data_IF_892571075751
#
_entry.id   IF_892571075751
#
_cell.length_a   1.000
_cell.length_b   1.000
_cell.length_c   1.000
_cell.angle_alpha   90.00
_cell.angle_beta   90.00
_cell.angle_gamma   90.00
#
_symmetry.space_group_name_H-M   'P 1'
#
loop_
_entity.id
_entity.type
_entity.pdbx_description
1 polymer ?
#
# COMPACT_ATOMS: atom_id res chain seq x y z
N UNK A 1 17.59 43.72 -29.62
CA UNK A 1 17.80 43.78 -27.90
C UNK A 1 17.98 42.55 -27.29
N UNK A 2 19.02 41.91 -27.17
CA UNK A 2 18.92 40.74 -26.69
C UNK A 2 19.12 41.19 -24.93
N UNK A 3 17.83 39.70 -24.48
CA UNK A 3 17.35 39.57 -23.60
C UNK A 3 18.85 39.89 -22.40
N UNK A 4 18.41 40.18 -21.52
CA UNK A 4 19.35 39.82 -19.88
C UNK A 4 19.60 38.68 -19.53
N UNK A 5 20.44 37.84 -19.18
CA UNK A 5 20.82 36.75 -18.57
C UNK A 5 19.39 36.75 -17.40
N UNK A 6 19.11 38.05 -16.08
CA UNK A 6 17.75 37.87 -15.62
C UNK A 6 16.45 37.63 -16.25
N UNK A 7 16.59 38.09 -17.26
CA UNK A 7 15.46 38.10 -18.35
C UNK A 7 14.84 36.12 -18.69
N UNK A 8 16.18 35.94 -19.26
CA UNK A 8 16.41 34.30 -19.50
C UNK A 8 16.03 33.63 -18.27
N UNK A 9 16.84 34.05 -17.19
CA UNK A 9 16.29 33.05 -16.12
C UNK A 9 14.75 33.34 -15.78
N UNK A 10 14.37 34.01 -15.76
CA UNK A 10 12.89 34.33 -15.19
C UNK A 10 11.82 33.45 -16.54
N UNK A 11 12.25 33.84 -17.18
CA UNK A 11 11.84 33.11 -18.63
C UNK A 11 11.82 31.72 -18.56
N UNK A 12 13.07 31.38 -18.61
CA UNK A 12 13.13 29.83 -18.39
C UNK A 12 12.33 29.17 -17.30
N UNK A 13 12.13 30.09 -15.87
CA UNK A 13 11.59 29.52 -15.19
C UNK A 13 10.09 29.54 -15.10
N UNK A 14 9.80 30.15 -15.94
CA UNK A 14 8.01 30.23 -16.75
C UNK A 14 7.73 29.11 -17.51
N UNK A 15 8.68 28.31 -17.78
CA UNK A 15 8.98 27.22 -19.55
C UNK A 15 8.87 25.78 -18.71
N UNK A 16 9.78 26.06 -17.43
CA UNK A 16 10.38 24.24 -16.90
C UNK A 16 9.08 24.37 -15.72
N UNK A 17 8.72 23.15 -15.50
CA UNK A 17 7.65 23.22 -14.04
C UNK A 17 8.95 22.91 -12.98
N UNK A 18 8.65 23.33 -11.92
CA UNK A 18 9.05 22.84 -10.62
C UNK A 18 9.38 21.23 -10.36
N UNK A 19 9.70 20.78 -9.66
CA UNK A 19 10.07 19.45 -9.26
C UNK A 19 8.09 18.90 -8.42
N UNK A 20 7.77 20.04 -7.78
CA UNK A 20 6.24 20.11 -7.05
C UNK A 20 5.20 20.07 -7.95
N UNK A 21 5.53 20.51 -8.60
CA UNK A 21 4.40 20.89 -10.28
C UNK A 21 4.32 19.04 -11.04
N UNK A 22 5.56 18.60 -11.42
CA UNK A 22 5.92 17.46 -12.19
C UNK A 22 5.70 16.42 -11.31
N UNK A 23 5.79 16.06 -10.13
CA UNK A 23 5.90 15.16 -9.58
C UNK A 23 4.24 14.57 -8.75
N UNK A 24 3.64 13.71 -9.07
CA UNK A 24 2.62 13.44 -8.86
C UNK A 24 2.26 13.77 -7.19
N UNK A 25 1.96 14.91 -6.45
CA UNK A 25 1.25 14.62 -5.47
C UNK A 25 0.01 13.99 -4.61
N UNK A 26 -0.64 12.57 -5.33
CA UNK A 26 -1.83 12.20 -5.39
C UNK A 26 -1.18 10.68 -5.81
N UNK A 27 -1.84 9.79 -4.98
CA UNK A 27 -1.61 8.73 -5.18
C UNK A 27 -2.52 8.01 -6.82
N UNK A 28 -1.35 7.81 -7.57
CA UNK A 28 -1.72 7.18 -9.11
C UNK A 28 -1.64 5.86 -9.08
N UNK A 29 -0.82 4.75 -8.65
CA UNK A 29 -1.07 4.11 -8.93
C UNK A 29 -1.26 3.00 -7.68
N UNK A 30 -1.40 1.54 -7.60
CA UNK A 30 -1.79 0.59 -6.77
C UNK A 30 -0.64 0.27 -5.60
N UNK A 31 0.47 0.95 -5.93
CA UNK A 31 1.88 1.36 -4.93
C UNK A 31 1.61 1.89 -4.24
N UNK A 32 1.04 3.60 -5.00
CA UNK A 32 1.09 4.67 -4.14
C UNK A 32 -0.24 4.99 -3.23
N UNK A 33 -1.41 3.76 -3.30
CA UNK A 33 -2.38 4.18 -2.49
C UNK A 33 -1.59 3.09 -1.69
N UNK A 34 -1.48 2.18 -1.61
CA UNK A 34 -0.76 1.28 -0.71
C UNK A 34 0.45 1.63 0.31
N UNK A 35 1.38 2.70 0.10
CA UNK A 35 1.72 3.60 0.92
C UNK A 35 0.98 4.67 1.75
N UNK A 36 0.34 4.99 0.92
CA UNK A 36 -1.02 5.95 1.60
C UNK A 36 -1.53 5.01 3.02
N UNK A 37 -1.71 4.03 2.51
CA UNK A 37 -2.40 3.03 3.55
C UNK A 37 -1.66 2.81 4.99
N UNK A 38 -0.07 2.25 4.95
CA UNK A 38 0.65 1.85 5.28
C UNK A 38 0.84 2.76 6.44
N UNK A 39 1.29 4.42 5.70
CA UNK A 39 0.91 5.63 6.80
C UNK A 39 -0.14 5.83 7.71
N UNK A 40 -1.23 4.95 7.79
CA UNK A 40 -2.20 5.34 8.87
C UNK A 40 -1.89 4.38 10.27
N UNK A 41 -1.71 5.25 11.57
CA UNK A 41 -1.34 4.58 12.37
C UNK A 41 -2.33 3.59 12.93
N UNK A 42 -2.04 2.41 13.47
CA UNK A 42 -2.30 1.14 13.28
C UNK A 42 -2.25 -0.13 12.33
N UNK A 43 -1.85 0.35 10.75
CA UNK A 43 -1.60 -0.28 10.16
C UNK A 43 0.13 -0.89 9.93
N UNK A 44 0.01 -1.82 9.92
CA UNK A 44 1.34 -2.91 9.95
C UNK A 44 1.47 -2.93 7.77
N UNK A 45 0.52 -3.18 7.42
CA UNK A 45 1.03 -3.91 5.99
C UNK A 45 -0.48 -3.70 5.51
N UNK A 46 -0.57 -3.41 3.82
CA UNK A 46 -1.79 -3.23 3.06
C UNK A 46 -1.07 -4.19 1.97
N UNK A 47 -2.15 -5.02 1.04
CA UNK A 47 -2.39 -5.28 0.52
C UNK A 47 -3.41 -4.60 -0.94
N UNK A 48 -3.27 -4.48 -2.18
CA UNK A 48 -4.42 -3.99 -2.95
C UNK A 48 -4.71 -4.91 -4.09
N UNK A 49 -5.69 -5.33 -4.45
CA UNK A 49 -5.89 -6.27 -5.33
C UNK A 49 -7.15 -5.70 -6.63
N UNK A 50 -6.81 -5.89 -7.94
CA UNK A 50 -8.17 -5.62 -8.71
C UNK A 50 -9.45 -6.30 -8.54
N UNK A 51 -10.68 -5.78 -8.21
CA UNK A 51 -11.46 -6.78 -8.32
C UNK A 51 -12.46 -6.69 -8.84
N UNK A 52 -12.88 -6.89 -10.02
CA UNK A 52 -13.77 -5.98 -11.54
C UNK A 52 -14.71 -7.58 -11.03
N UNK A 53 -16.19 -6.18 -10.81
CA UNK A 53 -17.11 -7.10 -10.90
C UNK A 53 -17.59 -7.45 -12.33
N UNK A 54 -18.34 -8.32 -12.55
CA UNK A 54 -18.89 -9.06 -13.41
C UNK A 54 -20.84 -8.44 -13.93
N UNK A 55 -20.83 -8.05 -14.59
CA UNK A 55 -22.12 -7.51 -14.96
C UNK A 55 -22.86 -8.05 -16.46
N UNK A 56 -24.01 -8.64 -16.57
CA UNK A 56 -24.66 -8.83 -18.18
C UNK A 56 -25.48 -7.50 -18.31
N UNK A 57 -25.18 -7.00 -19.71
CA UNK A 57 -25.59 -6.04 -20.23
C UNK A 57 -26.73 -6.45 -21.01
N UNK A 58 -28.29 -6.33 -20.96
CA UNK A 58 -29.44 -6.45 -21.58
C UNK A 58 -29.20 -5.69 -22.56
N UNK A 59 -29.21 -5.93 -23.72
CA UNK A 59 -29.09 -4.96 -24.56
C UNK A 59 -30.89 -4.51 -25.80
N UNK A 60 -31.26 -6.07 -25.12
CA UNK A 60 -33.05 -5.87 -24.95
C UNK A 60 -33.51 -4.67 -24.62
N UNK A 61 -33.47 -5.20 -23.23
CA UNK A 61 -33.95 -4.02 -21.77
C UNK A 61 -33.14 -2.86 -21.45
N UNK A 62 -31.78 -2.56 -22.30
CA UNK A 62 -31.42 -1.74 -22.03
C UNK A 62 -31.10 -1.26 -20.76
N UNK A 63 -30.32 -2.72 -20.06
CA UNK A 63 -30.00 -2.07 -18.36
C UNK A 63 -29.31 -3.24 -18.64
N UNK A 64 -28.14 -3.39 -17.33
CA UNK A 64 -27.18 -3.96 -16.38
C UNK A 64 -28.13 -4.42 -15.33
N UNK A 65 -27.65 -5.75 -15.39
CA UNK A 65 -27.99 -7.19 -14.05
C UNK A 65 -26.70 -7.38 -14.01
N UNK A 66 -27.05 -7.92 -12.62
CA UNK A 66 -25.35 -8.52 -11.74
C UNK A 66 -25.92 -10.71 -11.94
N UNK A 67 -26.99 -10.90 -12.50
CA UNK A 67 -27.32 -12.31 -12.54
C UNK A 67 -27.89 -12.10 -14.08
N UNK A 68 -27.24 -13.46 -14.72
CA UNK A 68 -27.35 -13.81 -16.03
C UNK A 68 -29.00 -13.98 -16.75
N UNK A 69 -29.49 -13.78 -16.87
CA UNK A 69 -30.73 -13.62 -16.98
C UNK A 69 -31.61 -15.05 -18.43
N UNK A 70 -30.45 -15.01 -18.79
CA UNK A 70 -30.37 -16.24 -20.19
C UNK A 70 -30.96 -15.48 -21.56
N UNK A 71 -31.09 -15.93 -22.51
CA UNK A 71 -31.89 -15.58 -23.81
C UNK A 71 -30.21 -14.80 -24.48
N UNK A 72 -30.92 -14.29 -25.76
CA UNK A 72 -30.57 -13.53 -26.76
C UNK A 72 -30.15 -11.96 -26.37
N UNK A 73 -29.07 -11.68 -26.78
CA UNK A 73 -28.95 -10.24 -26.55
C UNK A 73 -28.43 -9.79 -25.01
N UNK A 74 -27.92 -10.79 -24.29
CA UNK A 74 -27.14 -10.73 -23.49
C UNK A 74 -25.55 -10.75 -23.20
N UNK A 75 -24.72 -9.89 -22.55
CA UNK A 75 -23.60 -9.83 -23.23
C UNK A 75 -22.70 -9.50 -21.76
N UNK A 76 -21.55 -10.33 -21.70
CA UNK A 76 -20.99 -10.01 -20.10
C UNK A 76 -20.39 -9.09 -19.85
N UNK A 77 -20.05 -8.27 -19.21
CA UNK A 77 -19.66 -6.62 -18.95
C UNK A 77 -18.96 -6.29 -17.69
N UNK A 78 -17.17 -6.71 -17.84
CA UNK A 78 -16.59 -6.65 -16.22
C UNK A 78 -16.14 -4.99 -16.07
N UNK A 79 -17.01 -4.21 -14.94
CA UNK A 79 -16.74 -3.22 -14.56
C UNK A 79 -15.26 -3.17 -13.81
N UNK A 80 -14.02 -1.97 -14.74
CA UNK A 80 -12.96 -2.39 -14.25
C UNK A 80 -12.79 -0.87 -13.40
N UNK A 81 -11.33 -1.11 -12.48
CA UNK A 81 -11.18 -0.02 -11.67
C UNK A 81 -11.48 0.67 -10.03
N UNK A 82 -12.12 -1.68 -9.89
CA UNK A 82 -12.33 -1.89 -8.54
C UNK A 82 -11.91 -2.28 -7.82
N UNK A 83 -11.21 -1.82 -6.61
CA UNK A 83 -10.17 -2.76 -5.50
C UNK A 83 -10.68 -2.87 -4.47
N UNK A 84 -9.81 -4.20 -3.81
CA UNK A 84 -10.22 -4.53 -2.42
C UNK A 84 -8.84 -4.47 -2.02
N UNK A 85 -9.20 -4.15 -0.63
CA UNK A 85 -7.97 -3.70 -0.08
C UNK A 85 -8.04 -4.70 1.17
N UNK A 86 -6.52 -5.40 1.43
CA UNK A 86 -6.29 -5.97 2.85
C UNK A 86 -5.36 -5.68 3.45
N UNK A 87 -6.10 -5.22 4.64
CA UNK A 87 -5.11 -4.74 5.85
C UNK A 87 -4.47 -5.62 6.77
N UNK A 88 -3.09 -5.62 6.98
CA UNK A 88 -2.64 -5.77 8.51
C UNK A 88 -2.13 -4.91 9.57
N UNK A 89 -2.67 -5.28 10.66
CA UNK A 89 -2.88 -3.99 12.08
C UNK A 89 -1.44 -4.38 12.70
N UNK A 90 -1.13 -3.31 13.41
CA UNK A 90 0.10 -3.90 14.12
C UNK A 90 -0.37 -4.22 15.39
N UNK A 91 0.78 -5.24 15.73
CA UNK A 91 0.40 -5.85 16.99
C UNK A 91 0.19 -4.62 18.42
N UNK A 92 -0.80 -5.86 18.93
CA UNK A 92 -1.39 -5.11 20.19
C UNK A 92 -2.87 -4.43 20.05
N UNK A 93 -3.25 -4.39 18.88
CA UNK A 93 -4.37 -3.74 18.24
C UNK A 93 -5.67 -4.94 18.48
N UNK A 94 -5.95 -5.14 19.56
CA UNK A 94 -7.16 -6.45 19.92
C UNK A 94 -8.11 -5.72 20.07
N UNK A 95 -8.71 -4.62 19.96
CA UNK A 95 -9.98 -4.78 20.23
C UNK A 95 -10.79 -3.62 18.97
N UNK A 96 -11.51 -5.07 18.77
CA UNK A 96 -12.36 -4.52 17.90
C UNK A 96 -12.92 -2.96 17.34
N UNK A 97 -13.40 -2.78 18.54
CA UNK A 97 -13.21 -0.92 17.98
C UNK A 97 -12.02 0.03 17.51
N UNK A 98 -11.12 -0.96 17.78
CA UNK A 98 -9.76 0.07 17.49
C UNK A 98 -9.59 -0.24 16.09
N UNK A 99 -9.40 -1.42 15.54
CA UNK A 99 -9.28 -2.35 14.57
C UNK A 99 -10.65 -1.34 13.61
N UNK A 100 -11.92 -1.16 13.78
CA UNK A 100 -13.08 -0.72 13.34
C UNK A 100 -12.90 0.92 12.84
N UNK A 101 -12.12 1.68 13.98
CA UNK A 101 -11.29 3.23 13.73
C UNK A 101 -10.41 3.33 12.93
N UNK A 102 -9.53 2.01 13.12
CA UNK A 102 -8.48 1.58 11.37
C UNK A 102 -8.82 2.15 10.38
N UNK A 103 -9.87 1.21 10.15
CA UNK A 103 -10.41 0.51 8.77
C UNK A 103 -11.29 1.79 8.37
N UNK A 104 -12.12 2.48 9.28
CA UNK A 104 -13.07 3.48 8.93
C UNK A 104 -11.62 4.74 8.50
N UNK A 105 -10.87 5.00 9.08
CA UNK A 105 -9.75 6.02 8.87
C UNK A 105 -8.75 5.75 7.41
N UNK A 106 -8.63 4.41 7.14
CA UNK A 106 -7.92 3.97 5.62
C UNK A 106 -8.90 4.32 4.77
N UNK A 107 -10.54 4.04 5.26
CA UNK A 107 -11.51 4.25 3.88
C UNK A 107 -11.93 5.70 3.82
N UNK A 108 -11.76 6.51 4.97
CA UNK A 108 -11.64 7.80 4.27
C UNK A 108 -10.55 8.45 3.41
N UNK A 109 -8.99 7.85 3.65
CA UNK A 109 -7.95 8.26 3.41
C UNK A 109 -8.01 8.11 1.56
N UNK A 110 -8.53 6.60 1.20
CA UNK A 110 -9.20 6.26 0.04
C UNK A 110 -9.86 7.11 -0.58
N UNK A 111 -10.96 7.18 -0.21
CA UNK A 111 -11.82 8.09 -1.01
C UNK A 111 -11.97 9.34 -0.95
N UNK A 112 -10.79 9.98 -0.39
CA UNK A 112 -10.30 11.42 -0.23
C UNK A 112 -9.37 11.18 -1.34
N UNK A 113 -8.43 10.36 -1.54
CA UNK A 113 -7.15 10.03 -2.49
C UNK A 113 -7.46 9.40 -3.76
N UNK A 114 -8.76 9.37 -4.19
CA UNK A 114 -9.24 8.44 -5.11
C UNK A 114 -9.61 9.01 -6.98
N UNK A 115 -8.74 7.78 -7.24
CA UNK A 115 -8.56 8.75 -8.57
C UNK A 115 -10.27 8.56 -9.37
N UNK A 116 -10.13 9.30 -10.61
CA UNK A 116 -11.49 9.39 -11.72
C UNK A 116 -11.63 7.53 -11.85
N UNK A 117 -12.69 7.23 -11.83
CA UNK A 117 -13.16 6.11 -12.44
C UNK A 117 -12.47 4.55 -11.23
N UNK A 118 -12.45 5.10 -10.51
CA UNK A 118 -11.61 4.29 -9.47
C UNK A 118 -11.91 4.14 -8.31
N UNK A 119 -12.70 2.79 -7.49
CA UNK A 119 -13.12 2.93 -5.88
C UNK A 119 -12.71 1.71 -5.47
N UNK A 120 -13.05 2.11 -4.70
CA UNK A 120 -12.80 0.51 -3.57
C UNK A 120 -13.96 -0.05 -3.11
N UNK A 121 -13.86 -1.66 -3.11
CA UNK A 121 -15.46 -2.64 -2.95
C UNK A 121 -15.19 -2.78 -1.68
N UNK A 122 -14.29 -2.94 -0.65
CA UNK A 122 -13.98 -3.50 0.84
C UNK A 122 -12.56 -3.02 1.31
N UNK A 123 -12.72 -2.87 2.35
CA UNK A 123 -11.30 -2.85 3.28
C UNK A 123 -11.31 -4.08 4.36
N UNK A 124 -10.96 -5.54 3.83
CA UNK A 124 -10.62 -6.54 5.08
C UNK A 124 -9.58 -6.11 5.83
N UNK A 125 -9.73 -7.39 6.49
CA UNK A 125 -8.42 -7.96 7.78
C UNK A 125 -8.04 -9.14 6.88
N UNK A 126 -6.64 -8.81 6.77
CA UNK A 126 -5.76 -10.43 6.37
C UNK A 126 -5.97 -11.32 7.05
N UNK A 127 -6.04 -12.71 6.78
CA UNK A 127 -6.06 -13.66 6.89
C UNK A 127 -4.81 -14.46 7.49
N UNK A 128 -4.56 -14.18 8.79
CA UNK A 128 -3.35 -14.82 9.24
C UNK A 128 -3.12 -16.31 9.44
N UNK A 129 -2.21 -17.07 9.30
CA UNK A 129 -2.49 -18.20 9.31
C UNK A 129 -0.61 -18.65 10.27
N UNK A 130 -1.08 -19.29 11.58
CA UNK A 130 0.00 -19.42 12.48
C UNK A 130 0.98 -20.67 11.87
N UNK A 131 2.02 -20.62 12.00
CA UNK A 131 3.06 -21.16 11.29
C UNK A 131 3.85 -22.21 12.87
N UNK A 132 4.15 -23.08 12.74
CA UNK A 132 5.53 -23.14 13.73
C UNK A 132 6.82 -23.44 13.17
N UNK A 133 7.80 -23.32 14.14
CA UNK A 133 9.25 -23.68 13.31
C UNK A 133 10.18 -24.59 14.56
N UNK A 134 10.31 -25.59 14.46
CA UNK A 134 11.39 -26.98 15.13
C UNK A 134 12.67 -26.70 14.50
N UNK A 135 13.84 -25.99 15.21
CA UNK A 135 14.74 -26.32 14.61
C UNK A 135 15.98 -26.40 15.89
N UNK A 136 17.13 -27.26 15.40
CA UNK A 136 18.26 -27.57 16.55
C UNK A 136 19.25 -26.48 16.21
N UNK A 137 20.21 -25.80 17.23
CA UNK A 137 21.05 -24.89 17.15
C UNK A 137 22.36 -25.66 18.46
N UNK A 138 23.39 -25.15 17.45
CA UNK A 138 24.49 -25.74 18.02
C UNK A 138 25.54 -24.14 18.56
N UNK A 139 25.33 -24.16 19.81
CA UNK A 139 25.71 -23.19 20.05
C UNK A 139 27.21 -22.93 20.60
N UNK A 140 28.32 -22.07 19.77
CA UNK A 140 29.24 -21.43 20.11
C UNK A 140 29.80 -21.79 21.99
N UNK A 141 30.98 -22.28 22.28
CA UNK A 141 31.10 -21.65 23.64
C UNK A 141 31.18 -20.85 24.15
N UNK A 142 30.46 -20.59 25.27
CA UNK A 142 30.34 -19.10 25.87
C UNK A 142 28.84 -17.83 25.43
N UNK A 143 28.25 -18.98 24.30
CA UNK A 143 26.86 -18.19 23.44
C UNK A 143 25.92 -18.63 25.01
N UNK A 144 25.73 -16.97 24.72
CA UNK A 144 24.08 -16.87 25.15
C UNK A 144 23.12 -17.53 24.78
N UNK A 145 22.72 -18.56 25.46
CA UNK A 145 21.45 -19.53 24.33
C UNK A 145 20.11 -18.35 24.22
N UNK A 146 19.46 -18.23 25.77
CA UNK A 146 18.76 -16.80 25.19
C UNK A 146 18.61 -15.62 24.31
N UNK A 147 19.84 -15.35 24.26
CA UNK A 147 20.15 -14.37 23.30
C UNK A 147 19.95 -14.32 21.58
N UNK A 148 20.60 -15.62 21.15
CA UNK A 148 20.87 -16.60 20.11
C UNK A 148 19.15 -16.90 19.78
N UNK A 149 18.33 -17.58 20.96
CA UNK A 149 17.37 -17.82 20.35
C UNK A 149 16.43 -16.81 20.12
N UNK A 150 16.64 -15.59 20.71
CA UNK A 150 16.03 -14.39 20.17
C UNK A 150 16.31 -13.96 19.25
N UNK A 151 17.68 -13.79 18.36
CA UNK A 151 17.79 -13.66 17.35
C UNK A 151 17.59 -14.04 16.33
N UNK A 152 17.65 -15.41 16.49
CA UNK A 152 17.05 -16.47 15.20
C UNK A 152 15.45 -16.60 15.13
N UNK A 153 15.06 -16.12 16.56
CA UNK A 153 13.52 -16.18 15.95
C UNK A 153 13.12 -14.77 15.55
N UNK A 154 14.09 -13.60 15.74
CA UNK A 154 13.81 -12.17 14.71
C UNK A 154 14.02 -12.69 13.13
N UNK A 155 14.94 -12.78 12.87
CA UNK A 155 15.74 -12.79 11.65
C UNK A 155 14.69 -14.00 10.75
N UNK A 156 14.06 -15.24 11.28
CA UNK A 156 12.71 -15.78 11.06
C UNK A 156 11.49 -15.02 10.75
N UNK A 157 11.30 -14.33 11.37
CA UNK A 157 10.17 -13.82 11.86
C UNK A 157 10.53 -12.50 10.83
N UNK A 158 11.31 -11.78 10.33
CA UNK A 158 11.74 -11.12 9.74
C UNK A 158 11.81 -11.56 7.92
N UNK A 159 12.23 -12.83 7.74
CA UNK A 159 12.39 -13.21 6.94
C UNK A 159 11.20 -13.68 6.19
N UNK A 160 9.99 -14.17 7.11
CA UNK A 160 8.55 -14.64 6.70
C UNK A 160 7.98 -14.17 6.23
N UNK A 161 7.77 -12.74 7.05
CA UNK A 161 7.00 -12.14 6.99
C UNK A 161 7.86 -10.34 7.37
N UNK A 162 8.34 -9.89 6.48
CA UNK A 162 9.17 -8.93 6.37
C UNK A 162 7.94 -7.91 6.42
N UNK A 163 8.51 -7.16 7.79
CA UNK A 163 7.72 -5.30 8.36
C UNK A 163 7.84 -4.76 6.90
N UNK A 164 6.75 -4.08 6.10
CA UNK A 164 7.33 -2.86 5.52
C UNK A 164 7.63 -1.70 6.24
N UNK A 165 8.79 -1.00 5.81
CA UNK A 165 9.49 -0.25 6.85
C UNK A 165 9.11 1.38 5.65
N UNK A 166 8.23 2.13 6.52
CA UNK A 166 7.70 3.57 6.03
C UNK A 166 8.90 4.49 6.67
N UNK A 167 9.87 4.95 5.61
CA UNK A 167 10.71 6.31 6.46
C UNK A 167 10.38 7.31 6.34
N UNK A 168 10.09 8.44 6.67
CA UNK A 168 10.60 9.78 6.39
C UNK A 168 11.77 10.15 5.98
N UNK A 169 11.47 11.38 4.85
CA UNK A 169 13.00 11.55 4.21
C UNK A 169 13.86 12.37 5.84
N UNK A 170 13.34 12.98 6.74
CA UNK A 170 14.41 13.01 7.67
C UNK A 170 15.09 11.93 8.44
N UNK A 171 13.98 10.48 8.61
CA UNK A 171 14.62 9.62 9.26
C UNK A 171 16.07 8.85 8.16
N UNK A 172 15.28 8.88 6.93
CA UNK A 172 16.15 8.48 6.01
C UNK A 172 17.41 8.81 6.37
N UNK A 173 17.54 10.08 6.26
CA UNK A 173 18.91 10.95 6.11
C UNK A 173 20.05 10.56 7.43
N UNK A 174 18.98 10.28 8.75
CA UNK A 174 19.57 9.58 9.92
C UNK A 174 19.98 8.07 9.67
N UNK A 175 19.48 7.58 8.76
CA UNK A 175 19.96 5.78 8.83
C UNK A 175 20.84 5.66 8.38
N UNK A 176 21.62 4.76 8.25
CA UNK A 176 23.07 4.27 7.32
C UNK A 176 22.55 2.57 7.06
N UNK A 177 23.26 2.33 6.18
CA UNK A 177 23.63 1.19 5.81
C UNK A 177 24.36 0.10 6.77
N UNK A 178 24.76 -1.22 6.46
CA UNK A 178 24.84 -1.78 7.37
C UNK A 178 26.49 -1.39 7.03
N UNK A 179 27.22 -1.21 6.50
CA UNK A 179 29.05 -0.44 6.09
C UNK A 179 28.90 0.95 6.43
N UNK A 180 27.79 1.46 6.97
CA UNK A 180 28.02 2.89 7.90
C UNK A 180 27.60 3.91 6.55
N UNK A 181 27.37 3.99 5.37
CA UNK A 181 27.50 4.41 4.84
C UNK A 181 25.58 5.20 4.28
N UNK A 182 25.69 6.42 4.25
CA UNK A 182 24.16 7.16 4.32
C UNK A 182 23.26 6.60 3.53
N UNK A 183 21.90 6.64 3.42
CA UNK A 183 21.10 6.03 2.48
C UNK A 183 20.55 7.47 1.77
N UNK A 184 21.40 7.60 0.66
CA UNK A 184 20.85 8.83 0.21
C UNK A 184 21.18 8.50 -1.67
#
# INVERSE_FOLDING_TARGET
LLATPADNAANMARHFFTPRQVLPNRALTVADYRKLIIDVPGVKNAWIAAEPLRYFADTVAARLRHDHPGGPGIRPVAVRGLYRVRIEYREGLTKDSERTAVKDRVLALLQENRNLCEDFVAVDEVETQDYSLCAELELEPGADPALVAAQVRFEVERYLAPPVSNYRLSEMRRKQHRDGSPYT
#
